data_IF_854783560148
#
_entry.id   IF_854783560148
#
_cell.length_a   1.000
_cell.length_b   1.000
_cell.length_c   1.000
_cell.angle_alpha   90.00
_cell.angle_beta   90.00
_cell.angle_gamma   90.00
#
_symmetry.space_group_name_H-M   'P 1'
#
loop_
_entity.id
_entity.type
_entity.pdbx_description
1 polymer ?
#
# COMPACT_ATOMS: atom_id res chain seq x y z
N UNK A 1 5.95 -21.20 -14.53
CA UNK A 1 5.35 -21.52 -13.61
C UNK A 1 4.64 -20.16 -12.73
N UNK A 2 3.36 -19.49 -13.37
CA UNK A 2 3.02 -18.27 -11.94
C UNK A 2 3.01 -18.71 -10.64
N UNK A 3 3.58 -18.02 -9.69
CA UNK A 3 3.51 -17.89 -8.44
C UNK A 3 3.41 -16.34 -7.70
N UNK A 4 2.58 -15.20 -8.42
CA UNK A 4 2.31 -13.78 -8.23
C UNK A 4 1.10 -14.12 -6.97
N UNK A 5 0.94 -13.18 -6.32
CA UNK A 5 -0.43 -13.20 -5.63
C UNK A 5 -1.71 -13.62 -5.46
N UNK A 6 -2.18 -13.51 -6.74
CA UNK A 6 -3.28 -13.93 -7.36
C UNK A 6 -3.20 -16.22 -7.26
N UNK A 7 -2.30 -16.48 -7.39
CA UNK A 7 -2.04 -17.87 -7.21
C UNK A 7 -1.94 -18.41 -5.83
N UNK A 8 -2.13 -17.61 -4.94
CA UNK A 8 -2.66 -17.96 -3.21
C UNK A 8 -3.96 -18.01 -3.47
N UNK A 9 -5.24 -17.83 -4.38
CA UNK A 9 -6.62 -17.89 -4.35
C UNK A 9 -6.91 -19.69 -3.92
N UNK A 10 -7.16 -19.52 -2.99
CA UNK A 10 -8.27 -20.93 -2.03
C UNK A 10 -8.78 -21.58 -2.95
N UNK A 11 -9.16 -22.96 -3.10
CA UNK A 11 -9.87 -23.65 -3.98
C UNK A 11 -10.08 -24.62 -2.62
N UNK A 12 -11.34 -25.48 -2.64
CA UNK A 12 -11.48 -27.17 -2.14
C UNK A 12 -10.42 -27.98 -2.50
N UNK A 13 -9.05 -27.56 -3.82
CA UNK A 13 -8.44 -28.48 -3.69
C UNK A 13 -7.02 -27.91 -3.55
N UNK A 14 -7.09 -27.25 -2.29
CA UNK A 14 -5.67 -26.35 -2.38
C UNK A 14 -5.46 -24.76 -2.92
N UNK A 15 -4.51 -24.33 -2.70
CA UNK A 15 -4.19 -23.07 -3.59
C UNK A 15 -4.16 -22.88 -5.19
N UNK A 16 -4.20 -22.20 -6.26
CA UNK A 16 -3.95 -22.23 -7.30
C UNK A 16 -2.42 -22.63 -7.56
N UNK A 17 -1.73 -21.99 -6.88
CA UNK A 17 0.12 -22.41 -6.87
C UNK A 17 -0.10 -24.05 -6.52
N UNK A 18 -0.48 -24.34 -5.70
CA UNK A 18 -0.72 -26.33 -5.71
C UNK A 18 -1.45 -26.85 -7.06
N UNK A 19 -2.30 -26.64 -7.62
CA UNK A 19 -2.92 -26.82 -8.75
C UNK A 19 -1.96 -26.65 -10.22
N UNK A 20 -1.33 -25.53 -10.09
CA UNK A 20 -0.10 -25.41 -11.16
C UNK A 20 0.85 -26.15 -10.84
N UNK A 21 1.49 -26.52 -9.62
CA UNK A 21 2.73 -27.53 -9.34
C UNK A 21 2.25 -29.21 -9.55
N UNK A 22 0.67 -29.05 -9.70
CA UNK A 22 0.33 -30.61 -9.75
C UNK A 22 0.42 -31.06 -11.00
N UNK A 23 -0.41 -29.48 -12.23
CA UNK A 23 -0.05 -29.98 -13.22
C UNK A 23 1.08 -29.79 -14.36
N UNK A 24 2.13 -29.31 -13.37
CA UNK A 24 3.34 -29.20 -13.69
C UNK A 24 3.91 -30.94 -13.59
N UNK A 25 3.99 -31.69 -12.45
CA UNK A 25 4.32 -32.59 -12.06
C UNK A 25 3.55 -33.43 -13.75
N UNK A 26 2.62 -33.30 -13.54
CA UNK A 26 1.34 -34.27 -14.34
C UNK A 26 2.10 -34.46 -15.80
N UNK A 27 2.59 -32.86 -16.40
CA UNK A 27 3.22 -32.71 -17.29
C UNK A 27 4.93 -33.08 -17.54
N UNK A 28 5.52 -33.00 -16.56
CA UNK A 28 6.56 -33.91 -16.20
C UNK A 28 6.69 -35.49 -16.39
N UNK A 29 5.65 -35.96 -15.45
CA UNK A 29 5.72 -37.49 -16.06
C UNK A 29 5.45 -37.85 -17.36
N UNK A 30 4.66 -36.91 -18.62
CA UNK A 30 4.66 -37.50 -19.41
C UNK A 30 5.90 -36.99 -20.69
N UNK A 31 6.91 -36.48 -20.23
CA UNK A 31 7.88 -36.23 -20.80
C UNK A 31 8.90 -37.33 -20.87
N UNK A 32 9.49 -37.81 -22.18
CA UNK A 32 10.45 -38.92 -22.48
C UNK A 32 11.72 -38.48 -21.28
N UNK A 33 12.31 -39.63 -20.84
CA UNK A 33 13.22 -39.81 -19.64
C UNK A 33 14.45 -38.88 -19.76
N UNK A 34 15.13 -39.00 -20.94
CA UNK A 34 16.29 -38.12 -21.70
C UNK A 34 15.79 -36.58 -21.82
N UNK A 35 14.67 -35.51 -21.27
CA UNK A 35 14.15 -34.54 -21.58
C UNK A 35 14.61 -33.99 -20.70
N UNK A 36 15.26 -32.37 -21.41
CA UNK A 36 15.70 -31.73 -20.37
C UNK A 36 14.81 -30.20 -19.64
N UNK A 37 14.41 -30.01 -18.54
CA UNK A 37 13.85 -29.05 -18.10
C UNK A 37 14.00 -28.12 -17.66
N UNK A 38 13.70 -26.58 -17.73
CA UNK A 38 14.02 -25.80 -17.03
C UNK A 38 13.00 -25.11 -16.33
N UNK A 39 12.66 -25.13 -14.77
CA UNK A 39 11.76 -24.22 -14.20
C UNK A 39 11.81 -23.28 -14.09
N UNK A 40 11.18 -22.06 -14.55
CA UNK A 40 11.12 -20.54 -13.96
C UNK A 40 10.14 -20.23 -13.20
N UNK A 41 9.82 -19.60 -12.30
CA UNK A 41 8.88 -18.84 -11.49
C UNK A 41 8.36 -17.81 -12.07
N UNK A 42 7.47 -17.35 -12.56
CA UNK A 42 7.00 -16.20 -12.97
C UNK A 42 7.59 -14.90 -12.35
N UNK A 43 7.54 -14.58 -10.90
CA UNK A 43 8.01 -13.56 -9.73
C UNK A 43 9.21 -13.66 -9.05
N UNK A 44 10.34 -14.93 -9.60
CA UNK A 44 11.04 -15.27 -9.04
C UNK A 44 11.04 -16.31 -8.21
N UNK A 45 12.11 -16.51 -6.93
CA UNK A 45 11.97 -17.57 -5.79
C UNK A 45 12.98 -16.54 -5.00
N UNK A 46 13.02 -16.39 -3.26
CA UNK A 46 14.11 -16.16 -2.58
C UNK A 46 14.58 -16.69 -2.62
N UNK A 47 14.81 -17.93 -3.25
CA UNK A 47 16.05 -19.28 -3.10
C UNK A 47 17.00 -18.82 -4.50
N UNK A 48 16.39 -18.21 -5.32
CA UNK A 48 16.88 -18.27 -6.74
C UNK A 48 16.16 -19.60 -7.39
N UNK A 49 16.69 -19.32 -8.75
CA UNK A 49 16.43 -20.59 -9.40
C UNK A 49 18.03 -20.82 -11.03
N UNK A 50 17.86 -21.89 -11.25
CA UNK A 50 18.82 -22.51 -12.28
C UNK A 50 18.27 -21.85 -13.43
N UNK A 51 18.49 -21.39 -14.48
CA UNK A 51 18.27 -20.81 -15.98
C UNK A 51 18.63 -22.22 -16.79
N UNK A 52 19.78 -23.27 -15.93
CA UNK A 52 20.01 -23.96 -16.48
C UNK A 52 18.97 -25.68 -16.85
N UNK A 53 19.24 -26.29 -17.74
CA UNK A 53 18.18 -27.40 -18.49
C UNK A 53 18.29 -28.55 -17.17
N UNK A 54 17.89 -28.83 -16.82
CA UNK A 54 18.30 -30.17 -15.25
C UNK A 54 17.37 -31.24 -16.31
N UNK A 55 17.57 -32.00 -15.41
CA UNK A 55 17.11 -33.72 -15.46
C UNK A 55 15.59 -33.27 -14.73
N UNK A 56 14.71 -34.45 -15.31
CA UNK A 56 13.40 -34.07 -14.38
C UNK A 56 13.11 -34.27 -13.64
N UNK A 57 14.16 -35.06 -12.40
CA UNK A 57 14.01 -34.93 -10.84
C UNK A 57 14.61 -34.08 -10.36
N UNK A 58 15.54 -33.23 -11.20
CA UNK A 58 15.74 -31.88 -10.69
C UNK A 58 15.16 -30.57 -10.71
N UNK A 59 14.59 -30.69 -11.99
CA UNK A 59 13.36 -29.95 -12.31
C UNK A 59 12.11 -30.09 -11.06
N UNK A 60 11.60 -31.43 -10.82
CA UNK A 60 10.34 -31.63 -9.96
C UNK A 60 10.96 -30.86 -7.86
N UNK A 61 12.54 -31.58 -8.29
CA UNK A 61 12.55 -30.54 -6.78
C UNK A 61 12.90 -29.15 -7.24
N UNK A 62 12.62 -28.29 -7.69
CA UNK A 62 12.97 -26.82 -8.14
C UNK A 62 11.09 -26.15 -8.22
N UNK A 63 10.76 -27.13 -9.09
CA UNK A 63 8.87 -26.67 -8.99
C UNK A 63 8.51 -27.30 -7.38
N UNK A 64 8.92 -28.08 -6.37
CA UNK A 64 8.68 -28.13 -4.94
C UNK A 64 8.97 -26.75 -4.17
N UNK A 65 10.07 -25.99 -4.22
CA UNK A 65 10.35 -24.97 -3.69
C UNK A 65 9.77 -23.43 -4.47
N UNK A 66 8.96 -23.44 -5.30
CA UNK A 66 8.24 -22.66 -5.70
C UNK A 66 7.42 -22.04 -4.70
N UNK A 67 7.76 -20.84 -4.03
CA UNK A 67 6.62 -20.17 -3.19
C UNK A 67 5.95 -19.55 -3.36
N UNK A 68 4.70 -18.61 -3.17
CA UNK A 68 4.12 -17.89 -3.51
C UNK A 68 4.82 -16.64 -3.34
N UNK A 69 4.82 -15.43 -4.04
CA UNK A 69 5.14 -13.93 -4.31
C UNK A 69 4.29 -12.51 -4.44
N UNK A 70 4.31 -12.12 -3.23
CA UNK A 70 3.38 -10.92 -3.23
C UNK A 70 3.30 -10.13 -4.14
N UNK A 71 3.66 -10.14 -5.14
CA UNK A 71 3.79 -8.79 -6.19
C UNK A 71 3.59 -9.82 -7.50
N UNK A 72 2.85 -9.17 -9.06
CA UNK A 72 3.13 -9.56 -10.13
C UNK A 72 4.27 -9.35 -10.74
N UNK A 73 4.40 -10.01 -12.22
CA UNK A 73 4.93 -10.12 -13.00
C UNK A 73 5.14 -10.48 -14.49
N UNK A 74 5.86 -10.00 -15.46
CA UNK A 74 5.70 -9.70 -16.40
C UNK A 74 5.81 -11.25 -17.23
N UNK A 75 4.61 -11.72 -17.58
CA UNK A 75 4.54 -13.06 -19.00
C UNK A 75 5.81 -12.72 -19.83
N UNK A 76 5.33 -11.99 -20.70
CA UNK A 76 6.48 -12.16 -21.54
C UNK A 76 8.03 -12.23 -21.45
N UNK A 77 8.49 -11.50 -20.14
CA UNK A 77 9.39 -11.39 -19.40
C UNK A 77 10.30 -12.61 -19.08
N UNK A 78 9.32 -13.63 -18.63
CA UNK A 78 9.37 -14.67 -17.90
C UNK A 78 9.59 -15.25 -19.38
N UNK A 79 8.94 -15.83 -20.63
CA UNK A 79 8.69 -16.49 -21.75
C UNK A 79 10.44 -15.89 -22.19
N UNK A 80 10.56 -14.86 -22.61
CA UNK A 80 11.98 -14.24 -23.05
C UNK A 80 13.12 -15.30 -22.38
N UNK A 81 13.21 -15.20 -21.00
CA UNK A 81 14.11 -16.19 -19.91
C UNK A 81 14.01 -17.68 -20.79
N UNK A 82 12.48 -17.89 -20.53
CA UNK A 82 13.21 -19.34 -21.28
C UNK A 82 12.93 -19.49 -22.83
N UNK A 83 13.14 -18.67 -23.39
CA UNK A 83 13.73 -18.81 -25.02
C UNK A 83 14.98 -18.88 -24.79
N UNK A 84 15.84 -17.71 -24.02
CA UNK A 84 17.63 -17.90 -23.94
C UNK A 84 17.39 -19.42 -23.03
N UNK A 85 16.88 -20.33 -22.05
CA UNK A 85 17.17 -21.37 -21.93
C UNK A 85 16.82 -22.42 -22.66
N UNK A 86 16.05 -22.05 -23.64
CA UNK A 86 15.89 -23.24 -24.67
C UNK A 86 17.05 -23.13 -26.05
N UNK A 87 17.66 -21.78 -26.31
CA UNK A 87 19.10 -21.79 -26.97
C UNK A 87 19.93 -22.41 -26.87
N UNK A 88 20.56 -22.47 -25.24
CA UNK A 88 21.19 -22.87 -24.42
C UNK A 88 21.26 -24.30 -24.26
N UNK A 89 20.30 -25.12 -24.67
CA UNK A 89 20.31 -26.89 -24.88
C UNK A 89 20.36 -27.22 -26.40
N UNK A 90 20.58 -28.36 -26.64
CA UNK A 90 21.58 -29.02 -27.41
C UNK A 90 20.03 -30.03 -28.06
N UNK A 91 19.19 -29.57 -27.58
CA UNK A 91 18.00 -30.46 -27.89
C UNK A 91 17.25 -30.03 -29.44
N UNK A 92 16.67 -30.91 -30.14
CA UNK A 92 16.19 -31.08 -31.58
C UNK A 92 14.72 -30.37 -31.94
N UNK A 93 14.48 -30.18 -29.66
CA UNK A 93 12.82 -29.91 -30.05
C UNK A 93 12.60 -29.11 -28.95
N UNK A 94 12.40 -27.67 -29.07
CA UNK A 94 11.86 -26.76 -27.41
C UNK A 94 10.49 -26.74 -27.36
N UNK A 95 9.90 -26.32 -26.69
CA UNK A 95 8.50 -26.03 -25.97
C UNK A 95 8.56 -25.33 -25.00
N UNK A 96 7.87 -23.69 -24.30
CA UNK A 96 7.56 -23.38 -22.90
C UNK A 96 5.84 -23.53 -22.73
N UNK A 97 6.23 -24.12 -21.46
CA UNK A 97 4.62 -24.04 -20.92
C UNK A 97 4.39 -23.16 -20.05
N UNK A 98 3.63 -22.28 -19.90
CA UNK A 98 2.84 -21.70 -18.54
C UNK A 98 1.92 -22.36 -17.96
N UNK A 99 2.10 -22.19 -16.91
CA UNK A 99 0.90 -22.48 -15.68
C UNK A 99 0.72 -21.38 -15.30
N UNK A 100 -0.49 -20.44 -15.29
CA UNK A 100 -0.77 -19.29 -14.82
C UNK A 100 -2.86 -19.19 -14.60
N UNK A 101 -3.03 -18.71 -13.65
CA UNK A 101 -4.74 -17.89 -13.72
C UNK A 101 -4.94 -17.26 -14.30
N UNK A 102 -3.95 -16.70 -15.28
CA UNK A 102 -4.23 -15.46 -16.66
C UNK A 102 -4.38 -14.25 -16.17
N UNK A 103 -4.24 -13.80 -14.82
CA UNK A 103 -4.57 -12.40 -14.36
C UNK A 103 -4.07 -11.28 -15.49
N UNK A 104 -4.70 -10.38 -16.04
CA UNK A 104 -4.67 -9.21 -16.76
C UNK A 104 -3.03 -8.27 -16.40
N UNK A 105 -3.07 -8.18 -15.10
CA UNK A 105 -1.73 -7.76 -14.74
C UNK A 105 -0.42 -8.15 -14.89
N UNK A 106 -0.27 -9.73 -15.53
CA UNK A 106 0.94 -10.51 -15.67
C UNK A 106 0.91 -11.06 -17.45
N UNK A 107 -0.14 -10.53 -17.79
CA UNK A 107 -0.09 -10.20 -19.46
C UNK A 107 -0.17 -9.05 -20.13
N UNK A 108 -0.42 -8.10 -19.09
CA UNK A 108 -0.44 -6.65 -19.77
C UNK A 108 0.63 -6.29 -21.03
N UNK A 109 1.69 -6.67 -20.47
CA UNK A 109 2.99 -6.16 -21.50
C UNK A 109 2.56 -7.03 -22.99
N UNK A 110 1.82 -8.18 -23.31
CA UNK A 110 1.38 -8.27 -24.55
C UNK A 110 0.65 -8.04 -25.47
N UNK A 111 1.00 -7.15 -26.03
CA UNK A 111 0.14 -6.06 -26.79
C UNK A 111 0.25 -6.42 -28.38
N UNK A 112 1.23 -7.15 -28.97
CA UNK A 112 1.58 -7.20 -29.96
C UNK A 112 1.55 -8.83 -30.21
N UNK A 113 1.37 -9.52 -32.05
CA UNK A 113 1.22 -10.23 -32.21
C UNK A 113 3.19 -11.06 -32.49
N UNK A 114 3.91 -9.92 -33.11
CA UNK A 114 5.02 -10.34 -33.07
C UNK A 114 6.15 -10.49 -32.04
N UNK A 115 5.81 -10.41 -30.66
CA UNK A 115 6.53 -10.32 -29.58
C UNK A 115 6.81 -11.87 -29.26
N UNK A 116 6.41 -12.59 -30.03
CA UNK A 116 6.23 -14.18 -29.68
C UNK A 116 7.19 -14.93 -31.46
N UNK A 117 7.53 -13.68 -32.30
CA UNK A 117 7.72 -14.38 -33.65
C UNK A 117 9.19 -14.67 -33.39
N UNK A 118 9.53 -16.08 -33.65
CA UNK A 118 11.06 -17.06 -33.62
C UNK A 118 11.36 -17.91 -32.46
N UNK A 119 10.15 -17.78 -31.36
CA UNK A 119 10.24 -18.57 -30.52
C UNK A 119 9.70 -20.13 -30.82
N UNK A 120 10.37 -20.87 -29.76
CA UNK A 120 9.66 -22.39 -29.79
C UNK A 120 8.09 -22.24 -29.85
N UNK A 121 7.34 -22.66 -29.83
CA UNK A 121 5.75 -23.11 -29.34
C UNK A 121 5.18 -22.93 -28.22
N UNK A 122 4.55 -22.31 -27.55
CA UNK A 122 3.94 -21.70 -26.23
C UNK A 122 2.79 -22.07 -26.26
N UNK A 123 2.60 -23.24 -25.10
CA UNK A 123 1.38 -23.27 -24.63
C UNK A 123 0.79 -22.76 -22.92
N UNK A 124 -0.43 -22.33 -22.82
CA UNK A 124 -0.42 -21.43 -21.86
C UNK A 124 -1.80 -22.80 -21.01
N UNK A 125 -1.52 -23.69 -19.85
CA UNK A 125 -2.06 -24.38 -19.51
C UNK A 125 -2.76 -23.35 -18.26
N UNK A 126 -4.37 -23.06 -18.33
CA UNK A 126 -4.85 -22.49 -17.74
C UNK A 126 -5.14 -22.99 -16.13
N UNK A 127 -4.96 -22.39 -15.31
CA UNK A 127 -4.81 -22.64 -13.42
C UNK A 127 -6.61 -22.10 -13.08
N UNK A 128 -6.96 -21.05 -13.69
CA UNK A 128 -8.18 -20.51 -13.22
C UNK A 128 -9.12 -21.48 -12.36
N UNK A 129 -9.90 -20.90 -11.59
CA UNK A 129 -11.27 -21.28 -11.30
C UNK A 129 -11.92 -20.24 -11.97
N UNK A 130 -13.43 -20.99 -12.34
CA UNK A 130 -14.45 -20.99 -12.76
C UNK A 130 -15.41 -19.84 -11.60
N UNK A 131 -15.57 -18.81 -12.11
CA UNK A 131 -16.13 -17.43 -11.45
C UNK A 131 -15.77 -17.32 -10.19
N UNK A 132 -14.14 -16.94 -10.07
CA UNK A 132 -13.37 -16.68 -8.58
C UNK A 132 -14.13 -15.50 -8.12
N UNK A 133 -14.46 -15.44 -7.16
CA UNK A 133 -14.74 -14.24 -6.06
C UNK A 133 -13.84 -13.69 -5.17
N UNK A 134 -13.70 -12.52 -5.24
CA UNK A 134 -12.48 -11.71 -4.63
C UNK A 134 -13.10 -10.59 -4.22
N UNK A 135 -12.88 -9.85 -2.66
CA UNK A 135 -12.94 -8.52 -2.16
C UNK A 135 -11.25 -8.62 -1.95
N UNK A 136 -11.04 -6.80 -2.19
CA UNK A 136 -9.75 -6.40 -1.71
C UNK A 136 -9.56 -5.23 -1.18
N UNK A 137 -9.00 -4.71 -0.86
CA UNK A 137 -8.73 -3.13 -0.41
C UNK A 137 -7.46 -2.62 -1.42
N UNK A 138 -8.26 -1.27 -1.97
CA UNK A 138 -7.61 -1.38 -3.06
C UNK A 138 -6.77 0.04 -2.89
N UNK A 139 -7.31 0.62 -1.71
CA UNK A 139 -6.66 1.61 -1.19
C UNK A 139 -6.75 1.82 0.24
N UNK A 140 -5.84 2.15 0.98
CA UNK A 140 -5.77 2.47 2.56
C UNK A 140 -5.41 4.25 2.64
N UNK A 141 -6.11 5.41 3.21
CA UNK A 141 -5.15 6.76 3.28
C UNK A 141 -5.33 7.09 4.52
N UNK A 142 -4.70 8.17 5.20
CA UNK A 142 -5.26 9.12 6.00
C UNK A 142 -5.63 10.29 5.01
N UNK A 143 -7.07 11.12 5.07
CA UNK A 143 -7.54 12.07 4.38
C UNK A 143 -6.33 13.06 4.57
N UNK A 144 -5.58 13.02 5.48
CA UNK A 144 -4.96 14.55 5.28
C UNK A 144 -3.12 14.28 5.57
N UNK A 145 -3.01 13.32 5.30
CA UNK A 145 -1.29 12.28 5.55
C UNK A 145 -0.75 12.46 6.93
N UNK A 146 -1.44 13.30 7.99
CA UNK A 146 -0.97 13.11 8.76
C UNK A 146 -1.54 12.61 9.99
N UNK A 147 -1.82 12.59 11.39
CA UNK A 147 -2.90 12.81 12.67
C UNK A 147 -2.02 13.20 13.65
N UNK A 148 -3.09 14.20 14.48
CA UNK A 148 -3.03 14.52 15.49
C UNK A 148 -3.62 14.37 16.60
N UNK A 149 -3.66 14.40 17.55
CA UNK A 149 -3.66 13.84 19.70
C UNK A 149 -5.23 14.42 19.74
N UNK A 150 -4.94 15.81 19.36
CA UNK A 150 -6.50 16.15 20.10
C UNK A 150 -8.06 16.30 18.71
N UNK A 151 -7.65 16.22 17.65
CA UNK A 151 -8.71 15.82 16.74
C UNK A 151 -8.60 14.59 15.76
N UNK A 152 -10.26 14.14 15.50
CA UNK A 152 -10.23 13.14 14.53
C UNK A 152 -10.16 12.81 13.93
N UNK A 153 -8.90 11.70 13.37
CA UNK A 153 -8.18 11.62 11.94
C UNK A 153 -9.16 10.62 11.16
N UNK A 154 -9.58 11.26 9.95
CA UNK A 154 -10.38 10.16 9.22
C UNK A 154 -9.13 9.22 8.06
N UNK A 155 -9.64 8.11 8.25
CA UNK A 155 -9.16 7.07 7.62
C UNK A 155 -10.07 6.80 6.58
N UNK A 156 -9.51 6.64 5.22
CA UNK A 156 -10.54 5.97 3.73
C UNK A 156 -9.83 5.07 3.51
N UNK A 157 -10.91 4.45 2.98
CA UNK A 157 -10.53 2.46 2.56
C UNK A 157 -11.47 2.38 1.49
N UNK A 158 -11.29 2.72 -0.13
CA UNK A 158 -11.50 1.81 -1.48
C UNK A 158 -11.32 0.21 -1.23
N UNK A 159 -12.28 -0.32 -1.34
CA UNK A 159 -12.63 -1.98 -1.45
C UNK A 159 -13.65 -2.07 -2.56
N UNK A 160 -12.65 -2.94 -3.21
CA UNK A 160 -13.36 -3.45 -4.44
C UNK A 160 -13.71 -5.16 -4.67
N UNK A 161 -14.51 -5.36 -5.09
CA UNK A 161 -14.87 -7.25 -5.18
C UNK A 161 -15.12 -7.12 -7.13
N UNK A 162 -14.78 -8.62 -7.48
CA UNK A 162 -14.83 -9.14 -8.15
C UNK A 162 -15.67 -10.63 -8.20
N UNK A 163 -16.77 -10.76 -8.57
CA UNK A 163 -17.40 -11.71 -8.41
C UNK A 163 -18.79 -11.73 -9.09
N UNK A 164 -19.68 -13.05 -9.72
CA UNK A 164 -20.38 -13.16 -10.09
C UNK A 164 -22.21 -12.44 -9.79
N UNK A 165 -22.04 -12.73 -8.16
CA UNK A 165 -23.03 -12.52 -7.40
C UNK A 165 -22.72 -11.14 -6.53
N UNK A 166 -24.02 -10.72 -5.37
CA UNK A 166 -23.41 -9.53 -4.94
C UNK A 166 -23.05 -10.50 -3.68
N UNK A 167 -22.24 -9.65 -3.06
CA UNK A 167 -21.57 -10.02 -1.65
C UNK A 167 -22.20 -9.26 -0.23
N UNK A 168 -22.98 -9.52 0.14
CA UNK A 168 -23.54 -8.56 1.28
C UNK A 168 -22.66 -8.70 2.56
N UNK A 169 -22.86 -7.93 3.57
CA UNK A 169 -22.19 -8.37 4.96
C UNK A 169 -21.16 -8.27 5.07
N UNK A 170 -20.08 -7.57 4.05
CA UNK A 170 -18.58 -7.01 4.15
C UNK A 170 -18.27 -6.63 5.52
N UNK A 171 -17.95 -7.11 6.65
CA UNK A 171 -17.21 -6.20 6.97
C UNK A 171 -15.79 -5.49 7.00
N UNK A 172 -15.95 -4.48 7.53
CA UNK A 172 -14.59 -3.27 6.89
C UNK A 172 -14.28 -2.90 8.65
N UNK A 173 -12.94 -3.64 9.08
CA UNK A 173 -12.55 -3.40 10.38
C UNK A 173 -11.39 -2.61 10.41
N UNK A 174 -11.23 -1.28 11.14
CA UNK A 174 -10.28 -0.64 11.48
C UNK A 174 -9.36 -1.06 12.78
N UNK A 175 -8.46 -1.00 12.61
CA UNK A 175 -7.59 -1.90 13.86
C UNK A 175 -6.48 -0.69 13.93
N UNK A 176 -6.00 0.04 15.38
CA UNK A 176 -4.98 0.88 15.71
C UNK A 176 -4.11 -0.18 16.91
N UNK A 177 -3.17 -0.15 16.44
CA UNK A 177 -2.09 -1.06 17.57
C UNK A 177 -2.38 -2.43 17.78
N UNK A 178 -2.84 -3.25 17.09
CA UNK A 178 -3.65 -4.45 17.49
C UNK A 178 -4.79 -4.50 17.95
N UNK A 179 -5.70 -3.12 17.97
CA UNK A 179 -6.63 -2.89 18.94
C UNK A 179 -8.18 -2.62 17.31
N UNK A 180 -9.05 -3.88 17.71
CA UNK A 180 -10.15 -3.20 16.66
C UNK A 180 -10.92 -1.89 17.30
N UNK A 181 -10.78 -0.57 16.72
CA UNK A 181 -11.40 0.31 17.37
C UNK A 181 -13.14 0.91 16.05
N UNK A 182 -12.85 0.66 15.17
CA UNK A 182 -14.25 0.09 14.57
C UNK A 182 -14.58 -0.29 13.66
N UNK A 183 -15.68 -0.82 13.15
CA UNK A 183 -16.24 -1.75 11.66
C UNK A 183 -17.14 -1.26 11.18
N UNK A 184 -17.77 -1.78 10.08
CA UNK A 184 -18.53 -0.99 9.32
C UNK A 184 -18.68 -2.35 8.19
N UNK A 185 -20.41 -2.40 8.11
CA UNK A 185 -20.75 -3.52 7.12
C UNK A 185 -21.17 -2.72 6.02
N UNK A 186 -20.65 -3.61 4.82
CA UNK A 186 -21.47 -2.68 3.36
C UNK A 186 -21.68 -4.32 2.66
N UNK A 187 -22.05 -3.82 1.35
CA UNK A 187 -22.53 -4.99 0.71
C UNK A 187 -21.97 -4.29 -1.13
N UNK A 188 -21.56 -4.70 -1.96
CA UNK A 188 -20.41 -5.15 -2.75
C UNK A 188 -21.63 -6.07 -4.05
N UNK A 189 -21.44 -5.12 -5.04
CA UNK A 189 -22.21 -5.42 -6.31
C UNK A 189 -21.46 -6.30 -7.26
N UNK A 190 -21.79 -6.68 -8.44
CA UNK A 190 -21.35 -7.26 -9.62
C UNK A 190 -20.62 -6.27 -10.44
N UNK A 191 -19.85 -6.09 -10.79
CA UNK A 191 -19.23 -4.68 -11.87
C UNK A 191 -19.32 -3.50 -11.15
N UNK A 192 -19.35 -3.03 -9.55
CA UNK A 192 -19.56 -1.81 -9.15
C UNK A 192 -17.87 -1.93 -8.76
N UNK A 193 -17.53 -0.04 -9.02
CA UNK A 193 -16.60 0.65 -8.78
C UNK A 193 -16.40 0.25 -7.58
N UNK A 194 -15.11 0.80 -6.78
CA UNK A 194 -14.52 1.19 -5.89
C UNK A 194 -15.51 1.50 -4.65
N UNK A 195 -15.65 1.06 -3.52
CA UNK A 195 -16.60 1.28 -2.53
C UNK A 195 -16.02 2.19 -1.44
N UNK A 196 -15.90 3.33 -1.48
CA UNK A 196 -15.13 4.11 -0.27
C UNK A 196 -15.65 3.87 1.43
N UNK A 197 -15.29 3.66 2.21
CA UNK A 197 -15.62 3.42 3.57
C UNK A 197 -15.07 4.10 4.28
N UNK A 198 -15.43 5.08 5.32
CA UNK A 198 -14.49 6.21 6.02
C UNK A 198 -14.60 5.60 7.11
N UNK A 199 -13.76 5.88 8.05
CA UNK A 199 -13.67 6.11 9.79
C UNK A 199 -13.24 7.47 10.33
N UNK A 200 -13.22 7.75 11.55
CA UNK A 200 -13.05 8.61 12.02
C UNK A 200 -12.65 7.99 13.84
N UNK A 201 -11.46 7.88 13.72
CA UNK A 201 -10.93 7.76 15.24
C UNK A 201 -10.00 8.83 15.98
N UNK A 202 -9.90 9.12 17.32
CA UNK A 202 -8.85 9.79 17.91
C UNK A 202 -7.99 8.86 18.28
N UNK A 203 -6.49 9.83 17.87
CA UNK A 203 -5.41 9.10 18.31
C UNK A 203 -4.42 9.74 19.60
N UNK A 204 -5.83 9.91 20.51
CA UNK A 204 -4.94 10.41 21.70
C UNK A 204 -4.44 9.83 23.11
N UNK A 205 -4.24 8.61 23.04
CA UNK A 205 -3.82 7.65 23.35
C UNK A 205 -1.99 7.63 23.28
N UNK A 206 -1.76 8.14 22.28
CA UNK A 206 -0.14 8.21 21.28
C UNK A 206 0.33 10.06 21.74
N UNK A 207 0.99 10.02 22.96
CA UNK A 207 1.31 11.52 23.12
C UNK A 207 2.78 11.56 22.57
N UNK A 208 3.11 11.90 21.67
CA UNK A 208 4.57 12.43 20.88
C UNK A 208 4.59 13.78 21.95
N UNK A 209 6.32 13.62 21.51
CA UNK A 209 6.86 14.76 22.35
C UNK A 209 6.92 15.80 21.34
N UNK A 210 6.72 16.95 22.12
CA UNK A 210 6.44 18.66 21.33
C UNK A 210 7.41 18.54 20.19
N UNK A 211 7.30 18.35 18.90
CA UNK A 211 7.92 18.44 17.82
C UNK A 211 8.67 17.34 16.94
N UNK A 212 7.90 15.92 17.83
CA UNK A 212 8.46 14.65 17.36
C UNK A 212 6.82 14.21 17.13
N UNK A 213 7.14 13.11 15.93
CA UNK A 213 6.35 12.44 15.44
C UNK A 213 6.11 11.19 16.00
N UNK A 214 5.33 10.56 16.44
CA UNK A 214 4.99 8.81 17.14
C UNK A 214 4.84 7.99 15.53
N UNK A 215 4.85 7.01 15.03
CA UNK A 215 4.41 6.49 14.21
C UNK A 215 3.51 5.07 14.70
N UNK A 216 2.41 5.44 14.04
CA UNK A 216 1.38 4.30 15.19
C UNK A 216 0.85 3.19 13.79
N UNK A 217 0.99 1.61 13.88
CA UNK A 217 0.71 1.10 12.90
C UNK A 217 -1.14 1.16 13.03
N UNK A 218 -1.35 1.11 11.98
CA UNK A 218 -2.90 1.13 11.47
C UNK A 218 -2.97 0.19 10.41
N UNK A 219 -4.07 -0.72 10.87
CA UNK A 219 -4.10 -1.87 9.42
C UNK A 219 -5.94 -1.97 8.91
N UNK A 220 -6.34 -2.05 8.26
CA UNK A 220 -7.67 -2.34 7.74
C UNK A 220 -8.05 -4.01 7.35
N UNK A 221 -8.78 -4.38 7.69
CA UNK A 221 -9.19 -6.15 7.48
C UNK A 221 -11.01 -6.20 6.82
N UNK A 222 -10.93 -7.14 6.17
CA UNK A 222 -11.97 -7.61 5.18
C UNK A 222 -12.67 -8.61 5.88
N UNK A 223 -13.77 -9.05 5.62
CA UNK A 223 -14.36 -10.67 6.00
C UNK A 223 -13.50 -11.34 5.09
N UNK A 224 -12.56 -12.03 6.18
CA UNK A 224 -11.88 -13.28 4.42
C UNK A 224 -12.42 -13.71 4.05
N UNK A 225 -11.65 -13.15 2.19
CA UNK A 225 -12.20 -14.66 1.32
C UNK A 225 -11.60 -15.83 1.18
N UNK A 226 -11.49 -16.12 -0.26
CA UNK A 226 -10.63 -17.06 -0.91
C UNK A 226 -9.12 -16.58 -1.29
N UNK A 227 -8.67 -15.14 -1.03
CA UNK A 227 -7.56 -14.61 -1.31
C UNK A 227 -7.01 -13.95 -0.31
N UNK A 228 -6.49 -14.65 1.41
CA UNK A 228 -7.18 -13.95 2.62
C UNK A 228 -5.30 -12.60 2.15
N UNK A 229 -4.55 -12.89 1.51
CA UNK A 229 -3.03 -12.09 1.51
C UNK A 229 -3.85 -10.71 0.89
N UNK A 230 -4.77 -10.37 0.23
CA UNK A 230 -5.53 -9.12 -0.12
C UNK A 230 -6.37 -8.35 0.99
N UNK A 231 -7.16 -8.94 1.64
CA UNK A 231 -7.91 -8.95 2.70
C UNK A 231 -7.51 -7.64 4.04
N UNK A 232 -6.56 -7.50 3.86
CA UNK A 232 -5.91 -6.30 4.98
C UNK A 232 -4.98 -5.83 4.11
N UNK A 233 -4.86 -4.52 4.78
CA UNK A 233 -3.79 -3.33 4.44
C UNK A 233 -3.35 -2.25 6.02
N UNK A 234 -2.35 -1.93 5.34
CA UNK A 234 -1.43 -1.72 6.95
C UNK A 234 -0.66 -0.29 5.99
N UNK A 235 -1.31 1.06 7.14
CA UNK A 235 -0.41 2.06 7.28
C UNK A 235 0.27 2.59 8.55
N UNK A 236 1.36 3.16 8.25
CA UNK A 236 1.99 3.21 9.45
C UNK A 236 1.68 5.68 9.52
N UNK A 237 0.88 5.49 10.04
CA UNK A 237 0.44 6.86 10.31
C UNK A 237 1.02 7.91 11.29
N UNK A 238 1.61 9.12 10.94
CA UNK A 238 2.50 9.88 11.56
C UNK A 238 1.46 10.47 12.57
N UNK A 239 1.29 10.51 14.12
CA UNK A 239 0.77 11.11 15.03
C UNK A 239 1.77 12.20 15.56
N UNK A 240 1.35 13.39 15.24
CA UNK A 240 1.86 14.56 16.00
C UNK A 240 1.60 15.12 16.77
N UNK A 241 2.39 15.85 17.65
CA UNK A 241 1.69 16.96 18.71
C UNK A 241 1.55 18.07 17.68
N UNK A 242 0.61 19.46 18.53
CA UNK A 242 0.57 20.61 17.16
C UNK A 242 2.39 21.22 17.47
N UNK A 243 2.28 21.78 16.43
CA UNK A 243 3.71 22.36 16.41
C UNK A 243 3.75 23.43 17.03
N UNK A 244 4.02 24.14 17.72
CA UNK A 244 4.82 25.29 18.65
C UNK A 244 5.17 26.36 17.85
N UNK A 245 4.60 26.82 17.00
CA UNK A 245 5.08 28.06 16.25
C UNK A 245 5.06 29.70 17.34
N UNK A 246 6.32 30.13 17.98
CA UNK A 246 6.60 31.40 18.17
C UNK A 246 6.57 32.42 17.19
N UNK A 247 5.27 33.59 17.24
CA UNK A 247 5.46 34.67 16.30
C UNK A 247 5.76 36.04 17.59
N UNK A 248 7.01 36.82 16.97
CA UNK A 248 7.42 37.67 18.10
C UNK A 248 7.79 39.16 16.24
N UNK A 249 6.70 39.83 17.42
CA UNK A 249 6.24 40.63 16.33
C UNK A 249 6.59 42.34 17.52
N UNK A 250 6.22 43.53 16.27
CA UNK A 250 6.08 44.70 17.19
C UNK A 250 5.34 44.84 18.18
N UNK A 251 4.03 44.39 17.83
CA UNK A 251 2.76 44.48 18.95
C UNK A 251 2.53 42.64 19.40
N UNK A 252 2.28 42.73 20.69
CA UNK A 252 1.99 41.34 21.44
C UNK A 252 0.04 40.98 20.62
N UNK A 253 0.23 40.10 21.69
CA UNK A 253 -1.44 39.54 21.28
C UNK A 253 -2.49 40.55 21.84
N UNK A 254 -2.44 41.07 22.88
CA UNK A 254 -3.22 42.18 23.84
C UNK A 254 -3.30 42.94 23.28
N UNK A 255 -1.73 43.87 22.47
CA UNK A 255 -1.40 45.22 21.98
C UNK A 255 -2.06 45.45 20.27
N UNK A 256 -2.42 44.62 19.67
CA UNK A 256 -3.23 44.64 18.50
C UNK A 256 -4.50 45.44 18.39
N UNK A 257 -4.13 46.25 17.67
CA UNK A 257 -5.92 47.05 17.62
C UNK A 257 -6.21 47.52 16.21
N UNK A 258 -7.06 46.69 15.90
CA UNK A 258 -7.66 47.14 14.22
C UNK A 258 -8.29 48.27 14.26
N UNK A 259 -8.60 48.92 14.96
CA UNK A 259 -9.58 50.37 14.92
C UNK A 259 -8.43 51.05 14.57
N UNK A 260 -7.32 51.20 15.57
CA UNK A 260 -6.31 52.28 15.82
C UNK A 260 -5.46 51.40 14.80
N UNK A 261 -5.21 50.83 13.90
CA UNK A 261 -4.10 50.53 12.65
C UNK A 261 -3.22 50.03 13.15
N UNK A 262 -3.29 49.11 14.35
CA UNK A 262 -2.00 48.46 15.11
C UNK A 262 -2.18 47.44 15.17
N UNK A 263 -1.36 47.20 13.88
CA UNK A 263 -1.73 45.36 13.72
C UNK A 263 -0.05 44.64 12.74
N UNK A 264 0.46 43.61 13.84
CA UNK A 264 1.41 43.20 13.92
C UNK A 264 1.61 42.64 12.20
N UNK A 265 2.99 42.61 11.80
CA UNK A 265 3.18 42.55 10.15
C UNK A 265 3.13 40.86 10.18
N UNK A 266 2.78 39.84 11.22
CA UNK A 266 2.97 38.34 11.21
C UNK A 266 1.13 38.08 11.46
N UNK A 267 0.56 38.77 11.49
CA UNK A 267 -0.85 38.63 11.44
C UNK A 267 -1.73 37.78 10.77
N UNK A 268 -1.11 37.91 9.00
CA UNK A 268 -1.85 37.45 8.13
C UNK A 268 -1.59 35.63 8.49
N UNK A 269 0.16 35.56 8.76
CA UNK A 269 0.33 34.81 8.84
C UNK A 269 -0.38 33.47 10.02
N UNK A 270 -0.33 34.15 10.97
CA UNK A 270 -0.94 33.78 12.29
C UNK A 270 -1.82 33.15 11.83
N UNK A 271 -3.32 34.18 11.02
CA UNK A 271 -4.72 33.97 10.91
C UNK A 271 -4.68 32.56 9.78
N UNK A 272 -3.62 32.23 9.19
CA UNK A 272 -3.01 31.10 8.16
C UNK A 272 -3.02 30.41 9.09
N UNK A 273 -2.41 30.39 9.61
CA UNK A 273 -1.57 28.81 10.39
C UNK A 273 -2.70 28.13 11.56
N UNK A 274 -3.61 29.44 12.08
CA UNK A 274 -4.55 28.92 12.84
C UNK A 274 -5.90 29.94 13.20
N UNK A 275 -6.44 29.76 11.95
CA UNK A 275 -7.81 30.27 11.14
C UNK A 275 -8.73 29.77 12.75
N UNK A 276 -9.47 31.18 12.96
CA UNK A 276 -10.44 31.14 14.18
C UNK A 276 -11.30 30.12 13.54
N UNK A 277 -11.83 28.88 14.37
CA UNK A 277 -12.86 28.35 14.04
C UNK A 277 -14.21 28.93 14.00
N UNK A 278 -14.84 28.57 13.16
CA UNK A 278 -16.17 29.13 12.70
C UNK A 278 -17.09 28.21 13.95
N UNK A 279 -18.01 28.36 14.43
CA UNK A 279 -18.59 27.67 15.69
C UNK A 279 -19.57 26.23 15.47
N UNK A 280 -19.25 25.77 14.12
CA UNK A 280 -19.78 24.61 13.47
C UNK A 280 -18.65 23.28 13.22
N UNK A 281 -17.10 24.01 12.91
CA UNK A 281 -16.73 22.95 13.09
C UNK A 281 -15.05 23.10 13.50
N UNK A 282 -14.63 22.09 14.27
CA UNK A 282 -13.57 22.42 14.95
C UNK A 282 -12.13 22.07 13.68
N UNK A 283 -11.63 23.61 13.36
CA UNK A 283 -10.82 23.08 12.28
C UNK A 283 -9.42 22.30 12.95
N UNK A 284 -8.82 21.35 12.00
CA UNK A 284 -7.57 20.74 12.53
C UNK A 284 -6.62 21.67 12.64
N UNK A 285 -5.94 22.25 13.93
CA UNK A 285 -4.72 23.01 14.52
C UNK A 285 -3.32 22.07 14.18
N UNK A 286 -2.82 21.84 13.52
CA UNK A 286 -1.52 21.40 13.16
C UNK A 286 -0.43 22.29 13.82
N UNK A 287 -0.80 23.66 14.19
CA UNK A 287 0.34 24.53 14.50
C UNK A 287 -0.53 25.36 15.58
N UNK A 288 -0.01 25.72 16.79
CA UNK A 288 0.22 26.52 17.87
C UNK A 288 0.38 27.52 18.18
N UNK A 289 0.18 28.40 17.41
CA UNK A 289 0.79 29.93 17.51
C UNK A 289 1.10 30.52 18.85
N UNK A 290 2.00 30.95 18.77
CA UNK A 290 1.84 31.81 20.46
C UNK A 290 2.61 33.17 19.49
N UNK A 291 1.94 34.10 20.01
CA UNK A 291 2.30 35.93 19.56
C UNK A 291 2.53 36.46 20.62
N UNK A 292 4.09 37.17 21.02
CA UNK A 292 4.51 37.71 21.72
C UNK A 292 5.34 39.03 21.01
N UNK A 293 5.73 39.58 22.33
CA UNK A 293 6.28 41.14 21.53
C UNK A 293 7.81 40.18 22.02
N UNK A 294 8.47 41.42 21.26
CA UNK A 294 10.19 41.28 21.65
C UNK A 294 10.71 41.07 23.23
N UNK A 295 10.17 42.24 24.23
CA UNK A 295 10.50 41.99 25.77
C UNK A 295 9.85 41.07 26.62
N UNK A 296 8.56 39.94 25.71
CA UNK A 296 8.36 38.88 26.42
C UNK A 296 8.54 37.60 25.89
N UNK A 297 9.85 37.75 24.91
CA UNK A 297 10.29 36.60 24.47
C UNK A 297 11.62 36.38 25.94
N UNK A 298 11.36 34.42 26.17
CA UNK A 298 12.16 34.06 27.06
C UNK A 298 12.81 32.74 26.71
N UNK A 299 13.82 32.13 27.39
CA UNK A 299 14.11 30.99 26.96
C UNK A 299 13.57 29.48 27.23
N UNK A 300 12.92 29.43 28.33
CA UNK A 300 11.19 28.76 28.20
C UNK A 300 10.62 28.89 26.67
N UNK A 301 9.83 29.55 26.28
CA UNK A 301 8.82 30.07 25.25
C UNK A 301 10.18 29.51 24.10
N UNK A 302 11.39 29.89 23.69
CA UNK A 302 11.94 29.44 22.51
C UNK A 302 12.35 27.90 22.66
N UNK A 303 12.76 27.77 23.92
CA UNK A 303 13.22 26.03 24.24
C UNK A 303 12.25 24.91 23.67
N UNK A 304 10.82 25.25 23.95
CA UNK A 304 9.69 24.47 23.38
C UNK A 304 9.11 25.09 21.65
N UNK A 305 9.48 26.39 21.30
CA UNK A 305 9.15 26.09 20.00
C UNK A 305 9.91 25.78 18.77
N UNK A 306 9.02 24.87 17.87
CA UNK A 306 10.17 24.85 16.57
C UNK A 306 10.09 25.37 15.54
N UNK A 307 9.81 26.92 15.42
CA UNK A 307 9.54 27.91 14.88
C UNK A 307 9.44 28.96 15.52
N UNK A 308 10.65 29.94 15.01
CA UNK A 308 10.59 31.26 15.71
C UNK A 308 10.23 32.45 14.69
N UNK A 309 9.14 33.00 14.35
CA UNK A 309 9.07 33.66 13.22
C UNK A 309 8.96 35.60 13.75
N UNK A 310 10.14 35.74 13.58
CA UNK A 310 10.29 37.27 13.84
C UNK A 310 9.96 38.07 12.69
N UNK A 311 9.19 39.53 12.95
CA UNK A 311 8.89 40.87 12.12
C UNK A 311 8.59 41.90 12.65
N UNK A 312 8.78 42.40 11.99
CA UNK A 312 8.50 44.07 12.58
C UNK A 312 9.25 44.86 13.35
N UNK A 313 10.51 44.52 13.59
CA UNK A 313 11.38 44.28 14.19
C UNK A 313 12.60 45.03 13.86
N UNK A 314 13.12 46.40 14.35
CA UNK A 314 14.14 47.04 13.52
C UNK A 314 15.46 46.84 14.17
N UNK A 315 15.42 46.33 15.79
CA UNK A 315 16.56 46.28 16.57
C UNK A 315 16.28 44.61 17.13
N UNK A 316 16.29 43.51 16.87
CA UNK A 316 15.93 42.59 17.77
C UNK A 316 17.12 42.64 19.24
N UNK A 317 18.25 43.21 19.11
CA UNK A 317 19.31 43.23 20.46
C UNK A 317 20.01 42.11 20.47
N UNK A 318 20.77 41.93 21.10
CA UNK A 318 21.65 40.32 22.09
C UNK A 318 21.07 39.43 22.77
N UNK A 319 19.38 39.28 22.02
CA UNK A 319 18.77 37.98 23.02
C UNK A 319 19.11 36.95 22.41
#
# INVERSE_FOLDING_TARGET
VDNSLSMGYESLEGTLLDRAKDRARQFLDQLPADSRVTVIPLCGSRWGYSPDAATKESALQTLGKIELVDRSASILRAVNEAQKACESGPALGHRIVVFSDQQVSNWRDLTRPDQFQGMPPIQVVDISVPDPQNTWISAFRVQDGVADVETPTTFLVEVRYDGPVPRPDVEVQLIVDDQQVAAKTVTLEPGQGAREVSFQHLLNAYQPEPGKSLSVPVRVSLTPDNLPADDERCLVVPVVAALPVVFVDQYGEEEEDPVKNRLGETRLLRKLLAPVASRTESPRQLVRVRHVKLDQVTQELLEDARLVVVAGIADPGEK
#
